data_IF_608317552959
#
_entry.id   IF_608317552959
#
_cell.length_a   1.000
_cell.length_b   1.000
_cell.length_c   1.000
_cell.angle_alpha   90.00
_cell.angle_beta   90.00
_cell.angle_gamma   90.00
#
_symmetry.space_group_name_H-M   'P 1'
#
loop_
_entity.id
_entity.type
_entity.pdbx_description
1 polymer ?
#
# COMPACT_ATOMS: atom_id res chain seq x y z
N UNK A 1 62.13 13.51 2.16
CA UNK A 1 62.85 12.14 3.09
C UNK A 1 61.81 11.32 3.58
N UNK A 2 61.91 10.12 2.98
CA UNK A 2 60.70 8.82 3.80
C UNK A 2 60.04 8.71 3.27
N UNK A 3 60.42 7.47 1.97
CA UNK A 3 59.87 6.73 1.52
C UNK A 3 59.27 5.55 2.17
N UNK A 4 57.92 5.14 1.96
CA UNK A 4 57.67 3.54 2.52
C UNK A 4 56.57 3.22 1.53
N UNK A 5 57.32 2.19 0.94
CA UNK A 5 57.00 1.17 -0.53
C UNK A 5 55.71 0.17 -0.11
N UNK A 6 54.78 -0.02 -1.08
CA UNK A 6 54.48 -1.62 -1.27
C UNK A 6 53.80 -2.70 -0.47
N UNK A 7 52.80 -3.02 -0.44
CA UNK A 7 52.08 -3.88 -0.49
C UNK A 7 51.05 -4.30 -1.17
N UNK A 8 51.00 -4.43 -2.29
CA UNK A 8 49.92 -5.67 -3.75
C UNK A 8 49.79 -6.87 -2.33
N UNK A 9 48.45 -7.13 -2.39
CA UNK A 9 48.12 -8.82 -2.65
C UNK A 9 46.13 -8.61 -3.15
N UNK A 10 46.21 -9.05 -4.61
CA UNK A 10 45.31 -9.64 -4.85
C UNK A 10 44.69 -10.66 -4.19
N UNK A 11 43.20 -10.73 -4.14
CA UNK A 11 42.35 -11.88 -4.23
C UNK A 11 41.13 -12.06 -4.19
N UNK A 12 40.10 -12.65 -5.26
CA UNK A 12 39.26 -13.04 -5.49
C UNK A 12 37.42 -11.93 -5.30
N UNK A 13 37.60 -11.68 -6.11
CA UNK A 13 36.00 -11.77 -6.10
C UNK A 13 34.95 -12.24 -6.71
N UNK A 14 34.28 -13.15 -6.09
CA UNK A 14 33.19 -13.45 -6.60
C UNK A 14 32.20 -12.92 -7.13
N UNK A 15 32.16 -12.61 -8.65
CA UNK A 15 31.25 -12.42 -9.46
C UNK A 15 29.65 -13.65 -9.25
N UNK A 16 28.94 -13.31 -8.29
CA UNK A 16 27.51 -13.76 -8.53
C UNK A 16 26.93 -13.18 -10.12
N UNK A 17 27.36 -13.99 -11.27
CA UNK A 17 26.20 -13.76 -12.26
C UNK A 17 25.53 -15.03 -12.44
N UNK A 18 24.04 -13.92 -12.01
CA UNK A 18 23.13 -14.72 -12.19
C UNK A 18 22.35 -14.83 -13.74
N UNK A 19 22.40 -15.80 -14.05
CA UNK A 19 21.98 -16.41 -15.85
C UNK A 19 21.05 -15.97 -15.38
N UNK A 20 20.20 -15.10 -16.43
CA UNK A 20 18.43 -15.92 -16.11
C UNK A 20 18.12 -16.60 -17.11
N UNK A 21 18.49 -17.83 -17.04
CA UNK A 21 16.82 -18.98 -18.26
C UNK A 21 16.47 -19.40 -17.41
N UNK A 22 14.99 -19.20 -16.70
CA UNK A 22 14.21 -20.24 -15.65
C UNK A 22 13.24 -19.74 -15.08
N UNK A 23 12.76 -18.75 -15.11
CA UNK A 23 12.27 -17.70 -13.87
C UNK A 23 10.83 -17.98 -14.45
N UNK A 24 10.45 -18.42 -15.58
CA UNK A 24 8.63 -18.92 -15.98
C UNK A 24 8.16 -20.28 -15.17
N UNK A 25 8.88 -21.12 -14.79
CA UNK A 25 7.94 -22.42 -13.91
C UNK A 25 8.41 -22.15 -12.27
N UNK A 26 9.07 -21.06 -12.00
CA UNK A 26 8.93 -20.57 -10.52
C UNK A 26 8.21 -19.98 -10.19
N UNK A 27 7.57 -19.12 -11.32
CA UNK A 27 6.45 -18.04 -10.90
C UNK A 27 5.03 -18.56 -9.75
N UNK A 28 4.78 -20.41 -10.85
CA UNK A 28 3.71 -20.71 -10.58
C UNK A 28 4.27 -21.45 -9.34
N UNK A 29 4.96 -22.12 -8.67
CA UNK A 29 5.20 -22.55 -7.21
C UNK A 29 5.43 -21.72 -6.29
N UNK A 30 5.58 -20.30 -6.23
CA UNK A 30 5.85 -19.45 -5.49
C UNK A 30 4.26 -18.62 -5.09
N UNK A 31 3.62 -18.51 -5.94
CA UNK A 31 2.68 -18.19 -6.20
C UNK A 31 1.21 -19.00 -5.38
N UNK A 32 1.32 -20.55 -5.14
CA UNK A 32 1.39 -21.78 -4.65
C UNK A 32 0.83 -21.33 -3.27
N UNK A 33 2.51 -21.30 -2.85
CA UNK A 33 3.05 -21.07 -1.27
C UNK A 33 2.39 -19.77 -0.54
N UNK A 34 2.29 -18.63 -1.24
CA UNK A 34 1.79 -17.96 -0.47
C UNK A 34 0.00 -17.77 -0.10
N UNK A 35 -0.78 -18.51 -1.21
CA UNK A 35 -2.31 -18.05 -1.10
C UNK A 35 -2.40 -19.41 0.01
N UNK A 36 -1.94 -20.84 -0.09
CA UNK A 36 -2.08 -21.38 1.32
C UNK A 36 -1.35 -21.47 2.41
N UNK A 37 -1.68 -20.57 3.59
CA UNK A 37 -1.37 -20.61 4.88
C UNK A 37 -0.17 -21.09 5.58
N UNK A 38 0.48 -20.18 6.10
CA UNK A 38 1.30 -20.60 7.18
C UNK A 38 2.91 -21.06 6.42
N UNK A 39 3.44 -20.32 6.05
CA UNK A 39 4.78 -20.67 5.87
C UNK A 39 5.78 -21.47 6.69
N UNK A 40 5.88 -23.08 6.38
CA UNK A 40 6.91 -24.25 6.95
C UNK A 40 8.18 -23.31 6.57
N UNK A 41 9.29 -22.76 7.38
CA UNK A 41 10.40 -23.05 6.83
C UNK A 41 10.48 -23.99 7.32
N UNK A 42 11.05 -25.02 6.31
CA UNK A 42 11.76 -26.07 6.03
C UNK A 42 12.95 -25.87 5.74
N UNK A 43 14.07 -25.84 6.63
CA UNK A 43 15.14 -25.83 6.93
C UNK A 43 15.98 -27.29 6.48
N UNK A 44 16.28 -27.09 5.03
CA UNK A 44 16.86 -28.52 4.64
C UNK A 44 17.83 -28.75 5.12
N UNK A 45 18.70 -29.65 6.43
CA UNK A 45 19.79 -29.97 6.71
C UNK A 45 20.34 -31.02 5.55
N UNK A 46 21.28 -30.46 4.83
CA UNK A 46 22.28 -31.51 4.31
C UNK A 46 22.70 -32.66 5.14
N UNK A 47 22.40 -33.88 4.72
CA UNK A 47 22.61 -35.03 4.75
C UNK A 47 24.50 -35.29 4.67
N UNK A 48 25.33 -35.44 5.95
CA UNK A 48 26.27 -36.12 5.70
C UNK A 48 26.28 -37.50 6.01
N UNK A 49 27.49 -38.09 5.41
CA UNK A 49 27.44 -39.68 4.98
C UNK A 49 27.82 -39.97 6.37
N UNK A 50 27.40 -41.21 7.08
CA UNK A 50 28.07 -42.39 7.92
C UNK A 50 27.49 -43.83 8.24
N UNK A 51 28.11 -44.65 7.13
CA UNK A 51 28.30 -45.88 7.90
C UNK A 51 27.16 -46.61 8.68
N UNK A 52 27.26 -47.97 8.82
CA UNK A 52 27.35 -49.02 9.80
C UNK A 52 26.37 -49.91 10.09
N UNK A 53 26.15 -50.72 9.51
CA UNK A 53 25.91 -51.95 10.11
C UNK A 53 24.58 -52.77 11.04
N UNK A 54 24.17 -54.09 10.68
CA UNK A 54 23.28 -55.07 11.15
C UNK A 54 21.94 -55.10 11.66
N UNK A 55 21.37 -55.54 11.13
CA UNK A 55 20.40 -57.19 11.59
C UNK A 55 20.00 -56.83 12.57
N UNK A 56 18.14 -57.19 12.13
CA UNK A 56 17.64 -58.43 12.71
C UNK A 56 16.28 -59.00 11.84
N UNK A 57 15.77 -59.67 11.29
CA UNK A 57 14.77 -60.75 11.27
C UNK A 57 14.32 -61.06 12.07
N UNK A 58 12.74 -61.02 12.10
CA UNK A 58 11.77 -61.90 12.77
C UNK A 58 10.34 -61.98 11.70
N UNK A 59 10.77 -63.55 10.98
CA UNK A 59 9.69 -64.01 10.01
C UNK A 59 8.10 -63.91 10.95
N UNK A 60 7.12 -64.21 10.33
CA UNK A 60 5.81 -65.53 9.97
C UNK A 60 4.80 -65.04 10.27
N UNK A 61 4.45 -64.72 9.17
CA UNK A 61 2.67 -66.07 8.57
C UNK A 61 1.17 -65.87 8.92
N UNK A 62 0.73 -66.15 7.74
CA UNK A 62 -0.68 -66.41 8.25
C UNK A 62 -1.86 -66.11 7.26
N UNK A 63 -1.95 -66.52 6.12
CA UNK A 63 -2.79 -66.57 5.32
C UNK A 63 -3.75 -67.85 5.81
N UNK A 64 -5.61 -68.08 5.91
CA UNK A 64 -6.20 -68.09 4.67
C UNK A 64 -6.95 -67.59 4.06
N UNK A 65 -7.82 -67.87 3.09
CA UNK A 65 -8.06 -68.05 1.85
C UNK A 65 -9.89 -68.49 2.46
N UNK A 66 -10.91 -67.78 1.59
CA UNK A 66 -12.14 -68.51 0.97
C UNK A 66 -13.23 -67.54 0.23
N UNK A 67 -13.64 -68.09 -1.24
CA UNK A 67 -14.26 -67.11 -2.37
C UNK A 67 -15.62 -67.83 -1.41
N UNK A 68 -16.46 -66.76 -2.32
CA UNK A 68 -17.51 -67.20 -2.97
C UNK A 68 -18.18 -65.96 -3.68
N UNK A 69 -18.67 -66.41 -5.06
CA UNK A 69 -19.11 -66.36 -6.01
C UNK A 69 -20.73 -64.98 -6.00
N UNK A 70 -20.80 -64.14 -7.25
CA UNK A 70 -21.95 -63.86 -7.86
C UNK A 70 -23.36 -62.84 -7.22
N UNK A 71 -23.43 -61.99 -7.84
CA UNK A 71 -24.46 -61.03 -8.16
C UNK A 71 -24.59 -59.77 -8.78
N UNK A 72 -24.79 -60.01 -10.06
CA UNK A 72 -25.20 -58.89 -11.07
C UNK A 72 -26.16 -58.34 -10.87
N UNK A 73 -26.72 -57.25 -10.07
CA UNK A 73 -27.93 -56.66 -11.07
C UNK A 73 -27.18 -55.07 -10.83
N UNK A 74 -27.87 -54.37 -12.15
CA UNK A 74 -27.38 -53.15 -12.52
C UNK A 74 -28.25 -52.19 -12.22
N UNK A 75 -27.98 -50.95 -11.55
CA UNK A 75 -28.48 -49.86 -11.02
C UNK A 75 -27.82 -48.64 -11.44
N UNK A 76 -27.99 -47.82 -12.54
CA UNK A 76 -27.60 -46.47 -12.70
C UNK A 76 -27.80 -45.32 -11.85
N UNK A 77 -27.22 -45.37 -11.02
CA UNK A 77 -26.98 -44.27 -10.04
C UNK A 77 -26.40 -43.03 -10.97
N UNK A 78 -27.13 -41.85 -11.15
CA UNK A 78 -26.53 -40.12 -11.52
C UNK A 78 -25.46 -39.96 -10.37
N UNK A 79 -24.01 -39.98 -10.90
CA UNK A 79 -23.07 -39.14 -10.19
C UNK A 79 -24.14 -37.47 -10.24
N UNK A 80 -24.44 -37.17 -9.49
CA UNK A 80 -24.89 -35.35 -9.16
C UNK A 80 -23.32 -35.11 -9.67
N UNK A 81 -23.30 -34.39 -10.72
CA UNK A 81 -21.61 -33.46 -11.06
C UNK A 81 -22.20 -32.65 -9.85
N UNK A 82 -20.97 -33.16 -8.74
CA UNK A 82 -21.06 -31.57 -7.86
C UNK A 82 -20.46 -30.32 -8.48
N UNK A 83 -20.58 -29.33 -9.44
CA UNK A 83 -19.43 -28.60 -9.34
C UNK A 83 -18.94 -27.69 -8.88
N UNK A 84 -17.66 -28.60 -8.85
CA UNK A 84 -16.37 -27.83 -7.98
C UNK A 84 -16.66 -26.37 -8.68
N UNK A 85 -17.17 -25.13 -7.99
CA UNK A 85 -17.22 -23.70 -8.32
C UNK A 85 -15.19 -24.07 -8.66
N UNK A 86 -14.80 -23.92 -9.24
CA UNK A 86 -13.39 -23.38 -9.98
C UNK A 86 -14.05 -21.96 -9.85
N UNK A 87 -13.30 -21.03 -9.15
CA UNK A 87 -13.15 -19.79 -9.14
C UNK A 87 -12.67 -19.31 -10.30
N UNK A 88 -12.81 -18.38 -11.20
CA UNK A 88 -12.49 -18.27 -12.50
C UNK A 88 -10.57 -17.60 -12.33
N UNK A 89 -9.99 -18.81 -13.33
CA UNK A 89 -8.58 -17.95 -12.98
C UNK A 89 -8.05 -16.40 -12.70
N UNK A 90 -9.06 -15.98 -13.54
CA UNK A 90 -8.69 -14.48 -13.70
C UNK A 90 -9.51 -13.87 -12.10
N UNK A 91 -10.27 -14.19 -11.18
CA UNK A 91 -10.28 -13.72 -9.78
C UNK A 91 -9.36 -14.21 -8.69
N UNK A 92 -8.64 -15.13 -9.18
CA UNK A 92 -7.26 -15.58 -8.65
C UNK A 92 -6.16 -14.61 -8.75
N UNK A 93 -5.90 -14.24 -10.00
CA UNK A 93 -4.99 -13.01 -10.45
C UNK A 93 -5.28 -11.77 -9.99
N UNK A 94 -6.48 -11.69 -9.83
CA UNK A 94 -6.65 -10.08 -9.56
C UNK A 94 -6.70 -9.76 -7.80
N UNK A 95 -7.05 -10.96 -7.22
CA UNK A 95 -6.90 -11.48 -5.56
C UNK A 95 -5.10 -11.02 -5.68
N UNK A 96 -4.49 -12.20 -6.29
CA UNK A 96 -2.81 -11.68 -6.07
C UNK A 96 -1.91 -10.42 -6.91
N UNK A 97 -3.15 -9.58 -7.86
CA UNK A 97 -2.44 -8.26 -8.44
C UNK A 97 -2.62 -7.57 -7.07
N UNK A 98 -4.07 -7.70 -6.67
CA UNK A 98 -4.31 -6.38 -5.42
C UNK A 98 -3.02 -7.03 -4.20
N UNK A 99 -3.14 -8.11 -3.78
CA UNK A 99 -2.15 -8.50 -2.31
C UNK A 99 -0.48 -7.69 -3.19
N UNK A 100 -0.52 -8.41 -4.22
CA UNK A 100 1.21 -7.45 -4.55
C UNK A 100 0.99 -5.76 -4.58
N UNK A 101 0.47 -5.28 -5.04
CA UNK A 101 0.22 -4.08 -5.24
C UNK A 101 0.32 -3.13 -3.68
N UNK A 102 -0.47 -4.03 -2.86
CA UNK A 102 -0.52 -3.17 -1.46
C UNK A 102 1.23 -3.18 -0.70
N UNK A 103 1.99 -3.91 -1.33
CA UNK A 103 3.37 -4.07 -0.58
C UNK A 103 4.85 -3.58 -1.44
N UNK A 104 4.00 -2.70 -2.85
CA UNK A 104 5.61 -2.48 -3.68
C UNK A 104 5.33 -1.03 -3.34
N UNK A 105 6.40 -1.00 -3.30
CA UNK A 105 6.96 0.48 -3.36
C UNK A 105 7.70 0.61 -4.75
N UNK A 106 7.34 1.84 -5.63
CA UNK A 106 7.49 2.48 -6.44
C UNK A 106 8.86 3.32 -6.18
N UNK A 107 9.83 3.36 -7.20
CA UNK A 107 10.72 4.15 -7.28
C UNK A 107 10.34 5.52 -7.24
N UNK A 108 10.90 6.36 -6.45
CA UNK A 108 11.14 7.83 -6.90
C UNK A 108 11.43 8.61 -8.28
N UNK A 109 10.91 8.47 -9.44
CA UNK A 109 11.69 8.64 -11.09
C UNK A 109 11.79 10.29 -10.99
N UNK A 110 12.95 10.69 -10.80
CA UNK A 110 13.26 12.46 -10.28
C UNK A 110 13.58 12.78 -11.99
N UNK A 111 13.10 13.65 -11.84
CA UNK A 111 13.15 14.49 -13.50
C UNK A 111 13.37 15.61 -13.54
N UNK A 112 13.40 16.18 -12.40
CA UNK A 112 13.54 17.58 -11.71
C UNK A 112 14.57 18.50 -13.22
N UNK A 113 14.05 19.48 -13.78
CA UNK A 113 14.30 20.88 -14.20
C UNK A 113 15.41 21.86 -13.57
N UNK A 114 15.92 22.39 -14.92
CA UNK A 114 16.12 23.88 -13.91
C UNK A 114 15.45 25.05 -13.80
N UNK A 115 15.08 25.49 -12.79
CA UNK A 115 14.26 26.35 -12.26
C UNK A 115 14.06 27.83 -13.29
N UNK A 116 14.50 27.69 -13.70
CA UNK A 116 13.88 28.52 -14.83
C UNK A 116 12.64 28.24 -16.06
N UNK A 117 12.61 27.05 -16.05
CA UNK A 117 11.17 26.20 -16.83
C UNK A 117 10.37 25.80 -15.84
N UNK A 118 10.15 26.65 -14.72
CA UNK A 118 9.00 26.49 -13.95
C UNK A 118 8.62 27.66 -13.70
N UNK A 119 9.80 29.12 -14.11
CA UNK A 119 9.28 30.87 -13.87
C UNK A 119 8.49 31.36 -14.57
N UNK A 120 7.84 30.45 -15.78
CA UNK A 120 6.76 30.76 -16.48
C UNK A 120 5.04 29.97 -16.13
N UNK A 121 5.21 29.34 -15.18
CA UNK A 121 4.71 28.71 -15.18
C UNK A 121 3.79 29.28 -13.71
N UNK A 122 2.01 29.39 -13.99
CA UNK A 122 1.59 30.18 -13.03
C UNK A 122 1.63 29.61 -10.98
N UNK A 123 2.03 30.56 -10.72
CA UNK A 123 1.78 30.77 -9.32
C UNK A 123 0.99 30.86 -8.42
N UNK A 124 -0.43 31.46 -9.08
CA UNK A 124 -1.43 31.80 -8.25
C UNK A 124 -1.95 30.80 -7.01
N UNK A 125 -2.21 31.05 -5.84
CA UNK A 125 -2.14 30.26 -4.86
C UNK A 125 -3.45 30.08 -5.12
N UNK A 126 -3.82 28.91 -5.24
CA UNK A 126 -5.25 28.22 -5.48
C UNK A 126 -5.36 26.84 -3.93
N UNK A 127 -6.73 26.88 -3.18
CA UNK A 127 -6.86 26.03 -2.52
C UNK A 127 -7.71 25.28 -2.29
N UNK A 128 -7.18 24.09 -2.79
CA UNK A 128 -8.17 22.21 -2.83
C UNK A 128 -9.46 22.37 -2.04
N UNK A 129 -10.49 21.97 -3.23
CA UNK A 129 -12.01 22.17 -2.64
C UNK A 129 -12.78 20.94 -3.36
N UNK A 130 -13.59 20.46 -2.96
CA UNK A 130 -14.37 19.45 -3.46
C UNK A 130 -16.13 19.83 -3.08
N UNK A 131 -17.11 19.54 -4.23
CA UNK A 131 -18.40 19.97 -3.41
C UNK A 131 -18.77 18.08 -3.03
N UNK A 132 -19.75 18.46 -2.51
CA UNK A 132 -20.44 16.72 -1.74
C UNK A 132 -21.32 16.58 -2.88
N UNK A 133 -21.26 15.27 -3.13
CA UNK A 133 -23.11 14.90 -3.63
C UNK A 133 -23.38 13.80 -2.41
N UNK A 134 -24.52 14.05 -2.19
CA UNK A 134 -25.40 13.86 -1.30
C UNK A 134 -26.40 11.97 -2.00
N UNK A 135 -25.84 12.01 -2.89
CA UNK A 135 -26.64 10.39 -3.18
C UNK A 135 -25.66 9.88 -4.20
N UNK A 136 -24.20 9.32 -3.41
CA UNK A 136 -23.10 8.81 -3.30
C UNK A 136 -22.48 9.00 -4.90
N UNK A 137 -22.92 10.34 -6.04
CA UNK A 137 -22.05 10.68 -6.90
C UNK A 137 -20.61 10.88 -6.67
N UNK A 138 -20.04 11.12 -7.46
CA UNK A 138 -18.52 11.36 -7.09
C UNK A 138 -18.75 12.87 -6.96
N UNK A 139 -17.45 13.57 -5.97
CA UNK A 139 -17.13 14.69 -5.36
C UNK A 139 -16.77 16.02 -6.73
N UNK A 140 -17.43 16.74 -7.45
CA UNK A 140 -17.07 17.63 -8.15
C UNK A 140 -15.87 18.76 -7.68
N UNK A 141 -14.91 18.76 -8.21
CA UNK A 141 -14.27 19.85 -8.04
C UNK A 141 -13.90 21.26 -9.10
N UNK A 142 -14.09 22.29 -8.50
CA UNK A 142 -13.88 23.66 -9.46
C UNK A 142 -12.85 24.44 -9.57
N UNK A 143 -11.73 23.50 -10.38
CA UNK A 143 -10.49 24.05 -10.40
C UNK A 143 -10.34 24.77 -11.74
N UNK A 144 -9.87 25.80 -11.76
CA UNK A 144 -9.35 26.60 -12.57
C UNK A 144 -7.91 25.92 -13.61
N UNK A 145 -7.67 24.83 -12.58
CA UNK A 145 -6.52 23.94 -13.61
C UNK A 145 -6.72 22.82 -13.55
N UNK A 146 -6.45 22.21 -14.69
CA UNK A 146 -6.62 20.85 -15.06
C UNK A 146 -5.58 20.33 -14.15
N UNK A 147 -5.82 19.64 -13.22
CA UNK A 147 -4.77 18.89 -12.29
C UNK A 147 -4.17 17.76 -12.95
N UNK A 148 -5.15 16.24 -14.17
CA UNK A 148 -4.69 15.84 -14.14
C UNK A 148 -3.47 15.72 -15.20
N UNK A 149 -3.45 17.26 -16.34
CA UNK A 149 -1.79 17.49 -16.46
C UNK A 149 -0.39 17.07 -15.67
N UNK A 150 -1.11 17.32 -14.53
CA UNK A 150 -0.02 17.45 -13.30
C UNK A 150 0.84 15.91 -12.60
N UNK A 151 -0.22 15.08 -13.31
CA UNK A 151 0.16 13.35 -12.43
C UNK A 151 -0.88 13.65 -10.64
N UNK A 152 -1.97 14.75 -10.73
CA UNK A 152 -2.80 14.60 -9.67
C UNK A 152 -4.29 14.24 -9.56
N UNK A 153 -4.81 13.16 -8.40
CA UNK A 153 -5.33 12.86 -8.34
C UNK A 153 -6.45 13.56 -6.89
N UNK A 154 -7.45 13.41 -7.01
CA UNK A 154 -8.64 13.46 -5.79
C UNK A 154 -9.44 12.60 -5.78
N UNK A 155 -10.01 11.76 -6.94
CA UNK A 155 -11.04 10.69 -7.14
C UNK A 155 -10.20 9.61 -8.45
N UNK A 156 -10.37 8.27 -7.95
CA UNK A 156 -10.43 7.54 -9.00
C UNK A 156 -11.06 7.59 -9.61
N UNK A 157 -11.00 8.02 -10.71
CA UNK A 157 -11.92 8.64 -11.82
C UNK A 157 -12.42 7.58 -12.99
N UNK A 158 -11.65 6.10 -13.09
CA UNK A 158 -12.32 5.20 -13.47
C UNK A 158 -12.80 4.40 -13.08
N UNK A 159 -12.48 4.04 -11.71
CA UNK A 159 -13.65 3.37 -10.86
C UNK A 159 -15.25 3.91 -10.71
N UNK A 160 -14.65 5.63 -10.66
CA UNK A 160 -15.98 6.09 -10.41
C UNK A 160 -16.68 6.37 -11.57
N UNK A 161 -16.40 6.27 -12.98
CA UNK A 161 -16.99 5.98 -13.98
C UNK A 161 -17.57 4.33 -14.42
N UNK A 162 -16.71 3.40 -13.61
CA UNK A 162 -17.54 2.33 -13.83
C UNK A 162 -18.51 1.65 -12.49
N UNK A 163 -18.59 2.60 -11.87
CA UNK A 163 -19.50 2.75 -10.55
C UNK A 163 -18.92 1.57 -9.82
N UNK A 164 -17.47 1.21 -9.65
CA UNK A 164 -16.51 0.14 -9.01
C UNK A 164 -16.79 0.37 -7.62
N UNK A 165 -16.73 0.08 -6.94
CA UNK A 165 -16.34 -0.01 -4.94
C UNK A 165 -15.57 0.35 -4.77
N UNK A 166 -14.90 1.37 -4.92
CA UNK A 166 -13.45 1.21 -4.10
C UNK A 166 -12.96 2.71 -3.54
N UNK A 167 -12.50 1.98 -2.17
CA UNK A 167 -12.32 3.65 -1.53
C UNK A 167 -10.54 3.40 -1.00
N UNK A 168 -10.22 4.48 -1.33
CA UNK A 168 -8.79 4.96 -0.80
C UNK A 168 -8.89 5.84 0.42
N UNK A 169 -8.50 5.17 1.57
CA UNK A 169 -8.27 5.92 3.06
C UNK A 169 -6.80 5.96 3.34
N UNK A 170 -6.41 7.62 3.32
CA UNK A 170 -5.70 8.49 3.83
C UNK A 170 -5.53 9.41 4.72
N UNK A 171 -4.26 9.60 5.91
CA UNK A 171 -4.33 10.24 6.83
C UNK A 171 -3.29 10.97 6.41
N UNK A 172 -3.18 12.33 7.46
CA UNK A 172 -2.49 13.45 7.27
C UNK A 172 -1.75 13.43 8.43
N UNK A 173 -0.51 13.39 8.37
CA UNK A 173 -0.12 13.08 9.92
C UNK A 173 1.29 14.03 10.24
N UNK A 174 0.68 15.03 10.95
CA UNK A 174 1.95 16.32 11.01
C UNK A 174 2.50 16.11 12.43
N UNK A 175 1.64 15.53 13.74
CA UNK A 175 1.86 15.22 14.81
C UNK A 175 1.79 13.87 15.65
N UNK A 176 1.87 13.65 16.16
CA UNK A 176 1.33 12.37 17.32
C UNK A 176 0.29 12.76 18.29
N UNK A 177 -1.43 11.77 18.38
CA UNK A 177 -2.12 12.58 19.49
C UNK A 177 -2.68 11.39 20.42
N UNK A 178 -1.79 10.52 20.07
CA UNK A 178 -1.68 9.11 21.07
C UNK A 178 -3.35 7.78 20.10
N UNK A 179 -3.21 7.96 19.19
CA UNK A 179 -4.38 7.44 18.25
C UNK A 179 -3.64 6.55 16.67
N UNK A 180 -2.82 6.77 16.44
CA UNK A 180 -2.21 6.00 15.17
C UNK A 180 -2.09 4.35 15.75
N UNK A 181 -1.73 4.37 16.39
CA UNK A 181 -1.04 3.06 17.00
C UNK A 181 -2.60 1.96 17.53
N UNK A 182 -3.66 2.94 17.57
CA UNK A 182 -5.25 1.76 18.02
C UNK A 182 -5.67 2.09 16.15
N UNK A 183 -5.32 2.88 15.09
CA UNK A 183 -6.13 3.29 13.64
C UNK A 183 -5.03 1.88 13.26
N UNK A 184 -3.84 1.69 13.03
CA UNK A 184 -2.94 0.84 12.35
C UNK A 184 -3.58 -0.87 13.01
N UNK A 185 -4.21 -0.78 14.69
CA UNK A 185 -4.47 -2.30 15.11
C UNK A 185 -5.77 -2.58 14.01
N UNK A 186 -6.68 -1.56 14.06
CA UNK A 186 -7.64 -1.65 13.74
C UNK A 186 -7.47 -2.02 12.08
N UNK A 187 -6.96 -1.46 11.21
CA UNK A 187 -6.22 -1.36 9.98
C UNK A 187 -5.99 -3.13 9.50
N UNK A 188 -4.87 -3.29 10.65
CA UNK A 188 -4.51 -4.33 10.38
C UNK A 188 -5.46 -6.17 10.94
N UNK A 189 -6.24 -5.67 11.28
CA UNK A 189 -6.91 -6.87 12.28
C UNK A 189 -8.40 -6.48 11.19
N UNK A 190 -8.65 -5.37 10.10
CA UNK A 190 -9.87 -5.35 9.35
C UNK A 190 -8.99 -5.78 7.64
N UNK A 191 -7.58 -6.05 7.77
CA UNK A 191 -7.23 -6.14 6.20
C UNK A 191 -7.37 -5.15 5.30
N UNK A 192 -6.91 -3.62 6.01
CA UNK A 192 -7.34 -2.75 5.00
C UNK A 192 -6.01 -1.96 4.76
N UNK A 193 -5.47 -1.87 3.23
CA UNK A 193 -4.36 -0.59 3.04
C UNK A 193 -4.56 0.79 3.24
N UNK A 194 -4.35 1.66 3.88
CA UNK A 194 -3.74 3.16 3.81
C UNK A 194 -2.90 3.39 3.47
N UNK A 195 -3.14 5.14 3.11
CA UNK A 195 -1.89 6.05 3.07
C UNK A 195 -1.62 6.77 4.15
N UNK A 196 -0.80 6.84 4.74
CA UNK A 196 -0.35 8.08 5.41
C UNK A 196 0.95 9.28 5.13
N UNK A 197 0.23 10.28 4.94
CA UNK A 197 1.27 11.59 4.30
C UNK A 197 1.65 11.97 5.55
N UNK A 198 3.02 11.76 5.58
CA UNK A 198 3.86 12.38 7.03
C UNK A 198 4.67 12.87 7.05
N UNK A 199 4.86 14.12 7.78
CA UNK A 199 5.74 15.34 7.80
C UNK A 199 7.44 14.58 8.10
N UNK A 200 8.12 15.32 8.12
CA UNK A 200 9.97 14.72 8.67
C UNK A 200 9.74 15.11 9.98
N UNK A 201 8.93 16.09 10.70
CA UNK A 201 8.70 16.04 12.01
C UNK A 201 7.49 15.15 12.73
N UNK A 202 7.00 14.84 12.12
CA UNK A 202 6.22 13.47 12.32
C UNK A 202 7.18 11.76 12.44
N UNK A 203 7.93 11.84 11.13
CA UNK A 203 9.32 11.10 11.40
C UNK A 203 10.07 10.50 12.28
N UNK A 204 10.59 11.93 12.83
CA UNK A 204 11.43 11.94 14.01
C UNK A 204 11.26 11.76 15.10
N UNK A 205 10.06 12.17 15.51
CA UNK A 205 9.68 11.90 16.84
C UNK A 205 8.52 10.78 16.68
N UNK A 206 8.17 9.91 15.70
CA UNK A 206 7.57 8.50 15.95
C UNK A 206 8.09 7.71 15.08
N UNK A 207 9.49 7.75 14.96
CA UNK A 207 9.90 6.61 14.08
C UNK A 207 9.61 5.44 14.19
N UNK A 208 9.17 4.75 15.23
CA UNK A 208 8.61 3.12 15.50
C UNK A 208 7.07 2.76 14.25
N UNK A 209 6.27 4.05 14.76
CA UNK A 209 5.19 4.04 14.25
C UNK A 209 5.29 4.50 12.59
N UNK A 210 5.92 5.13 12.30
CA UNK A 210 6.47 5.16 10.45
C UNK A 210 7.49 3.83 9.99
N UNK A 211 7.83 3.66 10.76
CA UNK A 211 8.65 2.11 10.42
C UNK A 211 6.85 0.79 10.35
N UNK A 212 6.67 0.61 11.24
CA UNK A 212 5.43 0.22 11.44
C UNK A 212 4.37 0.29 10.52
N UNK A 213 4.10 1.36 10.10
CA UNK A 213 3.08 1.90 8.47
C UNK A 213 3.65 0.78 7.53
N UNK A 214 4.84 0.95 7.51
CA UNK A 214 5.31 0.14 5.89
C UNK A 214 5.33 -1.33 6.23
N UNK A 215 5.35 -1.90 7.50
CA UNK A 215 5.84 -3.30 7.92
C UNK A 215 4.54 -3.92 7.87
N UNK A 216 3.11 -3.09 8.41
CA UNK A 216 2.09 -3.87 7.82
C UNK A 216 1.51 -3.26 6.57
N UNK A 217 1.84 -3.08 5.60
CA UNK A 217 2.06 -2.61 3.93
C UNK A 217 0.82 -1.98 3.81
N UNK A 218 1.09 -0.71 4.69
CA UNK A 218 0.75 0.89 4.30
C UNK A 218 1.56 1.63 3.43
N UNK A 219 0.93 2.73 2.95
CA UNK A 219 1.73 3.65 2.16
C UNK A 219 2.56 4.68 2.93
N UNK A 220 3.46 5.18 2.69
CA UNK A 220 3.89 6.21 3.58
C UNK A 220 4.33 7.15 2.37
N UNK A 221 3.53 8.05 2.13
CA UNK A 221 3.60 9.77 1.58
C UNK A 221 4.24 10.64 2.08
N UNK A 222 4.40 11.45 0.78
CA UNK A 222 5.54 13.22 1.86
C UNK A 222 4.22 13.81 2.00
N UNK A 223 4.51 14.35 3.34
CA UNK A 223 3.90 15.77 3.52
C UNK A 223 4.81 17.06 3.69
N UNK A 224 5.83 17.07 3.45
CA UNK A 224 7.15 18.34 3.50
C UNK A 224 7.71 18.03 4.86
N UNK A 225 8.97 18.84 4.87
CA UNK A 225 9.55 18.76 6.48
C UNK A 225 8.42 19.29 7.31
N UNK A 226 7.98 20.17 7.04
CA UNK A 226 7.80 21.67 8.50
C UNK A 226 6.14 21.66 7.41
N UNK A 227 5.60 20.95 7.28
CA UNK A 227 3.82 21.23 6.77
C UNK A 227 3.69 22.46 5.90
N UNK A 228 4.70 23.13 5.10
CA UNK A 228 4.55 24.48 4.17
C UNK A 228 3.57 24.84 3.07
N UNK A 229 3.30 26.24 2.78
CA UNK A 229 2.49 26.38 2.59
C UNK A 229 3.52 26.29 0.91
N UNK A 230 3.56 26.23 0.14
CA UNK A 230 4.18 25.46 -0.89
C UNK A 230 4.16 26.43 -2.50
N UNK A 231 3.06 27.36 -2.73
CA UNK A 231 3.13 28.65 -3.22
C UNK A 231 3.31 29.45 -3.18
N UNK A 232 3.84 29.57 -1.96
CA UNK A 232 4.73 30.81 -1.10
C UNK A 232 5.85 30.42 -0.87
N UNK A 233 6.56 29.45 -1.12
CA UNK A 233 8.11 29.13 -1.19
C UNK A 233 8.80 29.45 -2.52
N UNK A 234 10.11 29.75 -2.98
CA UNK A 234 10.88 29.37 -3.72
C UNK A 234 11.03 28.17 -4.41
N UNK A 235 11.39 27.77 -5.59
CA UNK A 235 11.63 26.47 -5.70
C UNK A 235 12.92 25.36 -5.29
N UNK A 236 13.68 26.07 -5.20
CA UNK A 236 14.87 25.68 -3.90
C UNK A 236 14.13 25.21 -2.88
N UNK A 237 13.40 26.02 -1.79
CA UNK A 237 12.77 25.63 -0.84
C UNK A 237 11.63 24.42 -1.08
N UNK A 238 10.81 24.33 -1.91
CA UNK A 238 9.86 23.56 -2.51
C UNK A 238 10.86 22.20 -2.47
N UNK A 239 11.99 21.99 -3.53
CA UNK A 239 12.75 20.94 -3.56
C UNK A 239 13.50 20.26 -2.48
N UNK A 240 13.77 21.55 -1.43
CA UNK A 240 14.31 21.01 -0.09
C UNK A 240 13.35 20.20 1.04
N UNK A 241 12.35 20.85 0.66
CA UNK A 241 11.10 20.62 2.02
C UNK A 241 10.47 18.86 1.29
N UNK A 242 10.76 18.73 0.12
CA UNK A 242 9.78 17.31 -0.44
C UNK A 242 11.20 16.57 -0.67
N UNK A 243 12.50 16.33 -0.78
CA UNK A 243 13.41 15.49 -1.25
C UNK A 243 13.99 15.12 0.60
N UNK A 244 14.01 16.67 1.67
CA UNK A 244 14.70 16.34 2.85
C UNK A 244 13.73 15.35 3.38
N UNK A 245 12.21 15.18 3.40
CA UNK A 245 11.49 14.11 3.91
C UNK A 245 11.35 13.12 3.54
N UNK A 246 11.75 12.90 2.36
CA UNK A 246 11.88 11.51 1.65
C UNK A 246 13.40 10.97 2.18
N UNK A 247 14.21 11.55 2.01
CA UNK A 247 15.77 11.27 2.68
C UNK A 247 15.38 10.90 3.99
N UNK A 248 14.87 11.76 4.90
CA UNK A 248 14.43 11.79 6.26
C UNK A 248 14.00 10.29 6.50
N UNK A 249 12.92 9.71 5.97
CA UNK A 249 12.21 8.53 5.85
C UNK A 249 12.99 7.32 5.91
N UNK A 250 13.79 7.41 4.44
CA UNK A 250 14.64 6.34 4.45
C UNK A 250 15.89 6.15 5.50
N UNK A 251 16.67 7.44 6.06
CA UNK A 251 17.56 7.45 6.45
C UNK A 251 17.02 6.96 8.03
N UNK A 252 15.74 7.28 8.43
CA UNK A 252 15.65 7.15 10.09
C UNK A 252 14.78 5.53 9.94
N UNK A 253 13.98 5.09 9.28
CA UNK A 253 13.40 4.28 9.04
C UNK A 253 13.70 2.99 8.36
N UNK A 254 14.95 3.08 7.29
CA UNK A 254 15.44 2.11 6.49
C UNK A 254 14.59 1.43 5.11
N UNK A 255 13.11 2.15 4.99
CA UNK A 255 12.42 2.14 3.92
C UNK A 255 12.25 3.67 3.21
N UNK A 256 11.91 3.36 2.07
CA UNK A 256 11.59 4.48 0.91
C UNK A 256 10.49 4.93 1.23
N UNK A 257 10.26 6.17 0.87
CA UNK A 257 8.94 7.11 0.82
C UNK A 257 8.16 6.66 -0.17
N UNK A 258 6.89 6.48 -0.77
CA UNK A 258 6.53 5.93 -1.17
C UNK A 258 5.85 7.22 -2.26
N UNK A 259 6.00 7.14 -3.57
CA UNK A 259 5.80 8.30 -4.50
C UNK A 259 4.58 9.51 -4.60
N UNK A 260 3.92 8.98 -3.20
CA UNK A 260 2.86 10.02 -3.69
C UNK A 260 3.21 11.54 -2.57
N UNK A 261 2.52 12.76 -2.80
CA UNK A 261 2.42 13.45 -1.97
C UNK A 261 1.47 14.58 -1.67
N UNK A 262 0.81 14.85 -0.80
CA UNK A 262 -0.27 15.66 -0.31
C UNK A 262 0.41 17.39 -0.03
N UNK A 263 0.03 18.40 -0.48
CA UNK A 263 0.30 19.71 -0.49
C UNK A 263 -0.35 20.01 1.06
N UNK A 264 0.32 20.55 2.03
CA UNK A 264 0.01 21.01 3.21
C UNK A 264 -1.22 22.11 2.82
N UNK A 265 -1.98 21.47 3.76
CA UNK A 265 -3.49 22.73 3.63
C UNK A 265 -4.17 22.47 1.96
N UNK A 266 -3.93 21.59 1.40
CA UNK A 266 -4.20 21.75 0.03
C UNK A 266 -4.16 22.65 -0.85
N UNK A 267 -2.48 23.73 -0.54
CA UNK A 267 -2.31 24.24 -1.10
C UNK A 267 -1.72 24.26 -1.97
N UNK A 268 -1.80 24.94 -3.29
CA UNK A 268 -1.10 24.73 -4.83
C UNK A 268 -0.94 25.77 -5.61
N UNK A 269 -0.48 25.44 -6.88
CA UNK A 269 -0.47 26.29 -7.49
C UNK A 269 0.02 25.43 -8.83
N UNK A 270 -0.03 25.99 -10.36
CA UNK A 270 0.47 25.09 -11.81
C UNK A 270 1.98 24.77 -11.51
N UNK A 271 2.59 25.79 -10.81
CA UNK A 271 4.18 25.71 -10.66
C UNK A 271 4.65 24.67 -9.79
N UNK A 272 3.81 24.89 -8.48
CA UNK A 272 4.24 23.51 -7.30
C UNK A 272 3.94 22.32 -7.95
N UNK A 273 2.72 21.88 -8.53
CA UNK A 273 1.71 20.86 -9.45
C UNK A 273 3.01 20.07 -10.17
N UNK A 274 3.72 21.23 -11.36
CA UNK A 274 4.62 20.55 -11.90
C UNK A 274 6.21 20.47 -11.58
N UNK A 275 6.38 21.15 -10.13
CA UNK A 275 7.71 20.78 -9.61
C UNK A 275 7.38 19.55 -8.54
N UNK A 276 6.61 19.22 -8.35
CA UNK A 276 6.03 17.70 -7.21
C UNK A 276 6.39 16.65 -8.51
N UNK A 277 5.67 16.61 -9.56
CA UNK A 277 5.55 15.95 -10.93
C UNK A 277 7.06 15.49 -11.41
N UNK A 278 7.67 16.55 -11.43
CA UNK A 278 9.10 16.45 -12.15
C UNK A 278 10.17 16.10 -10.91
N UNK A 279 9.77 15.63 -9.51
CA UNK A 279 10.22 15.10 -8.76
C UNK A 279 9.81 13.95 -7.91
N UNK A 280 9.11 13.19 -9.09
CA UNK A 280 8.56 12.02 -8.87
C UNK A 280 7.41 11.69 -7.85
N UNK A 281 6.68 12.79 -7.37
CA UNK A 281 5.47 12.47 -6.79
C UNK A 281 4.23 13.25 -7.64
N UNK A 282 3.51 11.89 -7.47
CA UNK A 282 2.08 11.85 -7.73
C UNK A 282 1.36 12.49 -6.44
N UNK A 283 0.76 13.89 -7.01
CA UNK A 283 0.10 15.15 -5.98
C UNK A 283 -1.39 14.28 -5.58
N UNK A 284 -2.17 14.23 -4.15
CA UNK A 284 -3.39 13.41 -3.80
C UNK A 284 -3.83 14.29 -3.49
N UNK A 285 -4.97 14.66 -3.72
CA UNK A 285 -5.86 15.21 -3.19
C UNK A 285 -6.43 14.56 -2.44
N UNK A 286 -7.96 15.15 -2.02
CA UNK A 286 -9.24 14.24 -1.52
C UNK A 286 -10.65 14.57 -2.33
N UNK A 287 -11.71 13.84 -2.26
CA UNK A 287 -12.73 13.69 -2.82
C UNK A 287 -13.94 13.77 -1.20
N UNK A 288 -13.41 13.15 -0.39
CA UNK A 288 -13.75 13.40 0.73
C UNK A 288 -13.33 13.84 1.85
N UNK A 289 -13.89 14.31 3.18
CA UNK A 289 -13.36 14.95 3.83
C UNK A 289 -14.17 15.59 5.13
N UNK A 290 -14.08 15.67 6.10
CA UNK A 290 -14.41 16.98 7.40
C UNK A 290 -13.22 17.46 8.29
N UNK A 291 -13.75 18.35 8.77
CA UNK A 291 -13.11 18.96 9.93
C UNK A 291 -12.62 18.04 11.15
N UNK A 292 -11.60 17.51 11.54
CA UNK A 292 -11.73 16.46 12.18
C UNK A 292 -10.24 16.41 12.85
N UNK A 293 -9.38 17.37 12.54
CA UNK A 293 -8.06 18.41 12.76
C UNK A 293 -7.63 18.75 14.10
N UNK A 294 -8.86 19.70 14.49
CA UNK A 294 -8.89 20.32 15.77
C UNK A 294 -9.22 19.47 16.77
N UNK A 295 -8.16 19.16 17.64
CA UNK A 295 -8.18 18.12 18.98
C UNK A 295 -8.94 18.55 19.78
N UNK A 296 -9.22 19.55 20.00
CA UNK A 296 -10.01 20.65 20.83
C UNK A 296 -11.52 20.50 20.95
N UNK A 297 -11.51 20.34 19.17
CA UNK A 297 -13.09 20.32 19.04
C UNK A 297 -13.69 19.49 18.23
N UNK A 298 -13.26 17.89 18.71
CA UNK A 298 -13.68 16.75 17.66
C UNK A 298 -15.47 16.67 17.18
N UNK A 299 -15.37 16.17 16.23
CA UNK A 299 -16.58 15.96 15.94
C UNK A 299 -18.01 14.75 16.54
N UNK A 300 -16.92 13.81 16.81
CA UNK A 300 -17.78 12.68 17.72
C UNK A 300 -18.11 11.62 16.72
N UNK A 301 -17.82 10.47 17.44
CA UNK A 301 -18.13 8.88 16.62
C UNK A 301 -19.18 8.43 15.83
N UNK A 302 -20.35 9.33 16.46
CA UNK A 302 -21.41 9.13 15.19
C UNK A 302 -21.73 9.72 14.41
N UNK A 303 -20.77 11.18 14.48
CA UNK A 303 -20.43 12.10 13.42
C UNK A 303 -19.89 11.51 12.14
N UNK A 304 -18.77 11.02 12.37
CA UNK A 304 -18.05 10.45 11.36
C UNK A 304 -18.70 9.36 10.65
N UNK A 305 -19.40 8.14 11.54
CA UNK A 305 -20.12 7.14 10.60
C UNK A 305 -21.11 7.35 10.07
N UNK A 306 -21.85 8.67 10.54
CA UNK A 306 -22.90 8.99 9.39
C UNK A 306 -22.36 10.23 8.56
N UNK A 307 -21.05 10.44 8.46
CA UNK A 307 -20.85 11.08 7.08
C UNK A 307 -20.06 10.01 6.38
N UNK A 308 -19.29 8.93 6.79
CA UNK A 308 -18.96 8.45 6.17
C UNK A 308 -20.33 7.46 5.32
N UNK A 309 -21.62 7.46 5.91
CA UNK A 309 -22.82 6.49 5.26
C UNK A 309 -23.50 7.44 4.16
N UNK A 310 -23.05 8.88 4.52
CA UNK A 310 -23.72 9.89 3.45
C UNK A 310 -23.19 10.08 2.65
N UNK A 311 -21.64 10.43 2.42
CA UNK A 311 -20.90 10.60 1.39
C UNK A 311 -19.73 9.78 0.52
N UNK A 312 -19.33 8.61 1.21
CA UNK A 312 -19.03 7.49 0.63
C UNK A 312 -19.12 7.28 -0.92
N UNK A 313 -18.37 7.44 -2.06
CA UNK A 313 -18.49 7.20 -3.28
C UNK A 313 -17.57 6.64 -3.78
N UNK A 314 -17.99 5.89 -4.93
CA UNK A 314 -17.22 5.09 -5.92
C UNK A 314 -15.64 5.63 -6.03
N UNK A 315 -14.14 4.84 -5.81
CA UNK A 315 -13.28 5.58 -6.27
C UNK A 315 -12.82 6.69 -5.48
N UNK A 316 -13.77 7.05 -4.07
CA UNK A 316 -13.23 8.59 -3.09
C UNK A 316 -11.99 8.38 -2.71
N UNK A 317 -11.06 9.44 -2.57
CA UNK A 317 -10.38 9.59 -1.55
C UNK A 317 -10.02 9.80 -0.44
N UNK A 318 -10.33 9.17 0.31
CA UNK A 318 -10.71 9.78 1.61
C UNK A 318 -9.49 10.18 2.64
N UNK A 319 -9.43 12.10 2.77
CA UNK A 319 -8.52 12.89 3.84
C UNK A 319 -9.41 12.41 5.23
N UNK A 320 -8.73 11.77 6.32
CA UNK A 320 -8.62 11.97 7.36
C UNK A 320 -7.45 12.33 8.21
N UNK A 321 -7.53 13.09 9.53
CA UNK A 321 -6.27 13.22 10.50
C UNK A 321 -5.88 12.02 11.64
N UNK A 322 -5.02 12.09 11.85
CA UNK A 322 -4.43 10.90 12.77
C UNK A 322 -4.73 11.03 14.51
N UNK A 323 -4.41 12.56 14.27
CA UNK A 323 -4.93 12.90 15.49
C UNK A 323 -6.26 13.18 15.88
N UNK A 324 -7.11 12.82 15.64
CA UNK A 324 -8.71 12.58 15.73
C UNK A 324 -8.94 11.48 16.54
N UNK A 325 -9.66 11.56 17.72
CA UNK A 325 -10.49 10.66 18.81
C UNK A 325 -11.55 10.08 17.92
N UNK A 326 -12.22 11.19 17.44
CA UNK A 326 -13.44 10.73 17.09
C UNK A 326 -13.02 9.87 15.92
N UNK A 327 -12.38 10.00 14.67
CA UNK A 327 -12.17 9.11 13.83
C UNK A 327 -11.29 7.55 14.29
N UNK A 328 -10.04 7.97 15.65
CA UNK A 328 -9.71 6.44 16.11
C UNK A 328 -11.52 5.57 16.41
N UNK A 329 -12.22 6.40 17.20
CA UNK A 329 -13.33 5.31 17.37
C UNK A 329 -14.47 5.04 16.82
N UNK A 330 -14.55 5.60 15.18
CA UNK A 330 -15.27 5.71 14.35
C UNK A 330 -14.61 4.22 13.31
N UNK A 331 -13.71 3.99 13.11
CA UNK A 331 -12.50 3.96 12.48
C UNK A 331 -13.00 2.04 11.66
N UNK A 332 -12.99 1.46 12.43
CA UNK A 332 -13.44 -0.14 13.13
C UNK A 332 -14.95 -0.06 12.57
N UNK A 333 -16.02 0.58 12.74
CA UNK A 333 -17.31 0.95 12.22
C UNK A 333 -17.56 1.00 11.13
N UNK A 334 -17.40 1.67 10.44
CA UNK A 334 -16.62 2.76 9.17
C UNK A 334 -16.26 1.80 8.11
N UNK A 335 -15.44 1.65 8.46
CA UNK A 335 -14.81 0.09 7.67
C UNK A 335 -15.62 -1.53 7.33
N UNK A 336 -15.81 -1.86 8.69
CA UNK A 336 -17.40 -2.69 8.81
C UNK A 336 -19.21 -2.48 8.23
N UNK A 337 -18.99 -0.83 7.62
CA UNK A 337 -20.03 -0.40 6.78
C UNK A 337 -19.67 -0.29 5.79
N UNK A 338 -18.86 0.03 5.08
CA UNK A 338 -18.33 0.02 3.95
C UNK A 338 -18.28 -1.23 3.29
N UNK A 339 -17.67 -2.03 3.97
CA UNK A 339 -17.28 -3.32 3.41
C UNK A 339 -19.01 -4.18 3.37
N UNK A 340 -19.72 -4.09 4.46
CA UNK A 340 -21.01 -4.72 4.25
C UNK A 340 -21.98 -4.06 3.18
N UNK A 341 -21.95 -2.90 2.45
CA UNK A 341 -22.03 -2.10 1.09
C UNK A 341 -21.36 -2.46 0.28
N UNK A 342 -20.11 -3.58 0.15
CA UNK A 342 -19.89 -4.28 -1.09
C UNK A 342 -18.43 -3.59 -1.41
N UNK A 343 -18.49 -2.23 -0.87
CA UNK A 343 -17.24 -1.68 -0.90
C UNK A 343 -15.46 -2.20 -0.46
N UNK A 344 -14.31 -2.03 -1.14
CA UNK A 344 -13.24 -2.55 -0.98
C UNK A 344 -12.45 -1.49 -0.62
N UNK A 345 -11.01 -1.54 -0.03
CA UNK A 345 -10.34 -0.51 0.12
C UNK A 345 -9.26 -0.74 -0.59
N UNK A 346 -8.55 -0.06 -1.09
CA UNK A 346 -7.63 0.03 -1.87
C UNK A 346 -6.40 0.58 -1.45
N UNK A 347 -5.24 0.50 -1.83
CA UNK A 347 -4.16 0.96 -2.13
C UNK A 347 -3.82 1.88 -2.76
N UNK A 348 -3.69 3.23 -2.69
CA UNK A 348 -3.03 4.29 -4.27
C UNK A 348 -2.20 4.00 -4.80
N UNK A 349 -1.55 2.56 -4.90
CA UNK A 349 -0.92 1.66 -6.11
C UNK A 349 -1.83 1.14 -7.01
N UNK A 350 -2.99 0.97 -6.82
CA UNK A 350 -4.11 0.57 -7.93
C UNK A 350 -5.07 1.91 -8.31
N UNK A 351 -4.54 3.19 -8.37
CA UNK A 351 -4.74 4.29 -8.75
C UNK A 351 -4.41 4.40 -10.35
N UNK A 352 -5.41 4.95 -10.63
CA UNK A 352 -5.54 5.08 -12.33
C UNK A 352 -5.86 5.81 -13.37
#
# INVERSE_FOLDING_TARGET
>A
MGNYNVGNETKNGSRCVCKWKGVVCLAGILISLVVGSFCVVTYGASAGEADGSESEQVDTSGNPTSDVEDGLTGTTGGYAEQEDGDLPIHSMFDQCRKVFCRYQTYPIENHLKEKEAYQSLDNTKLSWWFRRDMNHGPSGCHDTIDISEYDAYYLDQNASKKNEKVVYLTFDCGYENGYTEQMLDILKKEDVPACFFVTQTYIRDNVAIAKRMKEEGHQVGNHTIYHICMPDKSYEEIVQEVNGCADYMKEATGYAMDPYLRPPCGEYSARTLAITQDLGFKTIFWSMAYIDFDVNNQPGVDFVIDHFNKYHHSGAIILMHNVSSSNAGALEKVIANLKAEGYRFASLNELQ
#
